data_IF_025216656999
#
_entry.id   IF_025216656999
#
_cell.length_a   1.000
_cell.length_b   1.000
_cell.length_c   1.000
_cell.angle_alpha   90.00
_cell.angle_beta   90.00
_cell.angle_gamma   90.00
#
_symmetry.space_group_name_H-M   'P 1'
#
loop_
_entity.id
_entity.type
_entity.pdbx_description
1 polymer ?
#
# COMPACT_ATOMS: atom_id res chain seq x y z
N UNK A 1 23.94 -83.35 51.07
CA UNK A 1 22.43 -83.10 50.33
C UNK A 1 22.26 -81.49 50.09
N UNK A 2 21.08 -81.24 49.24
CA UNK A 2 20.81 -80.34 48.24
C UNK A 2 20.70 -79.08 49.34
N UNK A 3 21.29 -77.98 48.59
CA UNK A 3 20.60 -77.30 47.65
C UNK A 3 21.33 -76.10 46.90
N UNK A 4 20.92 -76.21 45.19
CA UNK A 4 21.28 -75.18 44.44
C UNK A 4 19.76 -74.45 44.00
N UNK A 5 19.92 -73.43 43.74
CA UNK A 5 18.96 -72.98 42.40
C UNK A 5 19.35 -71.58 42.34
N UNK A 6 19.29 -70.93 41.08
CA UNK A 6 20.04 -69.71 40.17
C UNK A 6 19.38 -68.55 40.22
N UNK A 7 19.08 -67.10 40.38
CA UNK A 7 18.87 -66.01 40.01
C UNK A 7 18.78 -65.95 38.60
N UNK A 8 17.66 -65.60 37.77
CA UNK A 8 17.74 -65.53 36.51
C UNK A 8 17.69 -63.97 36.06
N UNK A 9 19.16 -63.36 35.76
CA UNK A 9 19.28 -61.78 35.70
C UNK A 9 18.50 -61.76 33.74
N UNK A 10 17.31 -61.18 33.83
CA UNK A 10 16.50 -60.85 32.48
C UNK A 10 17.44 -59.53 31.88
N UNK A 11 18.07 -59.31 30.86
CA UNK A 11 18.28 -58.57 30.08
C UNK A 11 16.90 -57.45 29.40
N UNK A 12 16.36 -56.71 29.59
CA UNK A 12 15.89 -55.69 29.13
C UNK A 12 16.37 -54.93 28.06
N UNK A 13 15.99 -54.99 27.12
CA UNK A 13 16.05 -54.29 25.95
C UNK A 13 15.16 -52.85 25.76
N UNK A 14 15.38 -52.10 26.00
CA UNK A 14 15.11 -50.72 25.48
C UNK A 14 15.38 -50.77 24.27
N UNK A 15 14.07 -51.07 23.49
CA UNK A 15 14.36 -50.44 21.77
C UNK A 15 14.28 -48.70 21.88
N UNK A 16 15.21 -48.11 21.75
CA UNK A 16 15.24 -47.02 21.49
C UNK A 16 14.37 -46.60 19.67
N UNK A 17 13.09 -46.13 20.16
CA UNK A 17 12.04 -45.72 19.34
C UNK A 17 12.99 -44.56 18.49
N UNK A 18 13.84 -44.91 17.77
CA UNK A 18 14.59 -42.92 16.85
C UNK A 18 13.28 -42.82 16.13
N UNK A 19 12.29 -42.20 16.90
CA UNK A 19 11.03 -40.87 16.06
C UNK A 19 11.95 -40.53 14.81
N UNK A 20 11.62 -40.38 13.63
CA UNK A 20 12.42 -39.35 12.98
C UNK A 20 12.28 -38.05 13.15
N UNK A 21 13.20 -37.44 13.20
CA UNK A 21 12.36 -36.41 13.57
C UNK A 21 12.25 -35.20 12.49
N UNK A 22 11.18 -34.37 12.99
CA UNK A 22 10.42 -33.94 12.29
C UNK A 22 11.28 -33.04 11.12
N UNK A 23 10.48 -33.00 9.57
CA UNK A 23 11.20 -32.34 9.10
C UNK A 23 11.64 -30.92 9.21
N UNK A 24 12.64 -30.91 9.25
CA UNK A 24 13.61 -29.45 9.23
C UNK A 24 12.26 -28.42 8.90
N UNK A 25 12.26 -27.06 9.02
CA UNK A 25 11.06 -26.44 8.44
C UNK A 25 12.19 -25.97 7.38
N UNK A 26 11.44 -25.61 6.01
CA UNK A 26 11.69 -25.37 4.92
C UNK A 26 12.60 -24.06 5.30
N UNK A 27 14.16 -24.02 4.80
CA UNK A 27 14.85 -23.11 5.44
C UNK A 27 14.20 -21.90 4.05
N UNK A 28 14.18 -20.49 4.84
CA UNK A 28 13.69 -19.40 4.45
C UNK A 28 12.79 -19.56 3.11
N UNK A 29 11.30 -19.24 2.79
CA UNK A 29 10.70 -18.55 1.99
C UNK A 29 11.62 -17.34 1.63
N UNK A 30 12.41 -17.45 0.17
CA UNK A 30 13.09 -16.39 -0.01
C UNK A 30 12.15 -14.78 -0.16
N UNK A 31 10.87 -14.88 0.22
CA UNK A 31 10.20 -13.33 -0.17
C UNK A 31 10.70 -12.33 0.79
N UNK A 32 10.90 -11.32 0.02
CA UNK A 32 11.48 -10.03 1.04
C UNK A 32 12.91 -9.43 0.85
N UNK A 33 13.64 -8.38 0.24
CA UNK A 33 14.66 -7.99 0.65
C UNK A 33 14.83 -7.27 2.08
N UNK A 34 15.66 -7.32 2.61
CA UNK A 34 16.42 -7.07 4.06
C UNK A 34 15.57 -5.12 4.04
N UNK A 35 16.10 -4.68 3.00
CA UNK A 35 15.43 -3.54 2.75
C UNK A 35 14.58 -2.99 1.37
N UNK A 36 13.59 -3.36 2.05
CA UNK A 36 12.49 -3.05 0.91
C UNK A 36 12.78 -1.76 0.17
N UNK A 37 12.43 -1.80 -0.95
CA UNK A 37 12.55 -0.80 -1.89
C UNK A 37 10.96 -0.64 -2.37
N UNK A 38 10.40 0.64 -2.33
CA UNK A 38 9.27 0.96 -3.06
C UNK A 38 9.29 1.96 -4.31
N UNK A 39 8.29 1.97 -4.98
CA UNK A 39 8.39 3.03 -6.32
C UNK A 39 6.88 3.29 -6.64
N UNK A 40 6.66 4.67 -6.69
CA UNK A 40 5.34 5.39 -7.04
C UNK A 40 5.84 5.44 -7.90
N UNK A 41 5.29 5.18 -9.49
CA UNK A 41 5.31 5.47 -10.73
C UNK A 41 4.11 5.37 -11.91
N UNK A 42 3.83 6.00 -12.68
CA UNK A 42 3.51 7.53 -12.62
C UNK A 42 2.86 8.29 -11.93
N UNK A 43 3.15 8.96 -11.23
CA UNK A 43 1.94 9.94 -9.98
C UNK A 43 1.28 11.04 -10.81
N UNK A 44 0.29 10.83 -11.08
CA UNK A 44 -0.44 11.96 -11.50
C UNK A 44 -1.39 12.61 -10.65
N UNK A 45 -1.57 13.84 -10.57
CA UNK A 45 -1.87 14.94 -9.67
C UNK A 45 -2.57 16.04 -10.68
N UNK A 46 -4.58 15.75 -10.60
CA UNK A 46 -5.14 17.34 -10.89
C UNK A 46 -6.18 17.73 -10.02
N UNK A 47 -6.28 18.87 -10.15
CA UNK A 47 -7.54 18.91 -9.43
C UNK A 47 -8.13 20.35 -10.29
N UNK A 48 -9.53 20.90 -10.00
CA UNK A 48 -10.58 22.02 -10.28
C UNK A 48 -11.02 22.15 -9.67
N UNK A 49 -11.99 23.51 -9.18
CA UNK A 49 -13.02 24.02 -8.67
C UNK A 49 -13.31 25.31 -9.63
N UNK A 50 -14.72 25.72 -9.26
CA UNK A 50 -15.14 26.78 -9.79
C UNK A 50 -16.06 27.62 -8.84
N UNK A 51 -16.44 28.48 -9.15
CA UNK A 51 -17.47 29.05 -8.14
C UNK A 51 -18.63 29.75 -9.06
N UNK A 52 -20.09 29.47 -9.52
CA UNK A 52 -20.72 29.67 -10.01
C UNK A 52 -21.56 31.18 -9.72
N UNK A 53 -21.12 32.25 -8.64
CA UNK A 53 -21.28 33.31 -8.31
C UNK A 53 -19.80 33.80 -7.07
N UNK A 54 -19.78 34.89 -7.06
CA UNK A 54 -18.42 35.45 -6.22
C UNK A 54 -18.49 34.64 -4.57
N UNK A 55 -19.67 34.38 -3.94
CA UNK A 55 -19.94 33.62 -2.70
C UNK A 55 -20.39 32.12 -3.02
N UNK A 56 -20.56 31.46 -3.71
CA UNK A 56 -21.12 30.27 -4.42
C UNK A 56 -19.89 29.33 -5.19
N UNK A 57 -19.75 27.86 -4.35
CA UNK A 57 -18.62 27.21 -4.83
C UNK A 57 -19.44 26.58 -5.86
N UNK A 58 -18.92 26.23 -7.13
CA UNK A 58 -19.70 25.34 -7.75
C UNK A 58 -18.74 23.80 -7.62
N UNK A 59 -19.03 22.91 -8.67
CA UNK A 59 -18.44 21.83 -9.24
C UNK A 59 -16.79 21.70 -8.38
N UNK A 60 -16.42 20.97 -7.92
CA UNK A 60 -14.68 20.11 -7.61
C UNK A 60 -14.78 18.99 -7.62
N UNK A 61 -13.40 19.00 -7.90
CA UNK A 61 -12.62 17.35 -8.18
C UNK A 61 -11.01 17.70 -8.29
N UNK A 62 -10.70 16.68 -6.80
CA UNK A 62 -9.28 16.49 -6.88
C UNK A 62 -9.23 14.99 -7.57
N UNK A 63 -8.41 14.95 -8.08
CA UNK A 63 -7.57 13.38 -8.92
C UNK A 63 -6.43 12.80 -8.68
N UNK A 64 -6.04 12.30 -8.07
CA UNK A 64 -4.46 11.84 -7.42
C UNK A 64 -4.27 10.17 -7.95
N UNK A 65 -3.52 9.62 -8.49
CA UNK A 65 -2.86 8.19 -9.36
C UNK A 65 -1.90 7.76 -9.10
N UNK A 66 -1.44 6.54 -8.55
CA UNK A 66 -0.03 6.38 -9.25
C UNK A 66 0.09 4.34 -9.63
N UNK A 67 0.85 4.09 -10.44
CA UNK A 67 1.55 2.32 -9.78
C UNK A 67 2.25 2.19 -8.52
N UNK A 68 1.88 1.51 -7.61
CA UNK A 68 2.63 1.19 -6.56
C UNK A 68 3.53 -0.08 -6.70
N UNK A 69 4.68 -0.31 -7.15
CA UNK A 69 5.74 -1.63 -6.80
C UNK A 69 6.51 -1.85 -6.03
N UNK A 70 6.71 -2.78 -5.52
CA UNK A 70 7.69 -2.87 -4.20
C UNK A 70 8.80 -4.66 -4.76
N UNK A 71 9.16 -4.13 -3.97
CA UNK A 71 10.89 -5.60 -4.43
C UNK A 71 10.10 -6.67 -3.63
N UNK A 72 9.35 -6.42 -2.51
CA UNK A 72 8.90 -7.78 -2.12
C UNK A 72 7.95 -8.95 -2.29
N UNK A 73 7.22 -8.46 -3.58
CA UNK A 73 6.23 -9.25 -4.52
C UNK A 73 6.38 -8.83 -5.94
N UNK A 74 5.57 -9.94 -6.83
CA UNK A 74 6.13 -9.84 -8.27
C UNK A 74 4.87 -9.02 -8.51
N UNK A 75 3.97 -7.97 -8.20
CA UNK A 75 2.82 -7.61 -9.03
C UNK A 75 2.81 -6.45 -8.30
N UNK A 76 2.40 -5.59 -8.90
CA UNK A 76 2.01 -3.91 -8.92
C UNK A 76 0.31 -3.84 -8.29
N UNK A 77 0.29 -2.39 -7.88
CA UNK A 77 -0.49 -2.12 -7.29
C UNK A 77 -1.12 -1.05 -7.85
N UNK A 78 -2.47 -0.68 -8.60
CA UNK A 78 -2.82 0.32 -9.31
C UNK A 78 -3.89 1.20 -8.34
N UNK A 79 -3.18 2.48 -7.56
CA UNK A 79 -3.54 3.26 -6.84
C UNK A 79 -4.28 4.47 -7.31
N UNK A 80 -5.53 4.57 -7.09
CA UNK A 80 -6.27 6.11 -7.88
C UNK A 80 -7.19 6.44 -6.43
N UNK A 81 -7.57 7.85 -6.15
CA UNK A 81 -8.09 8.52 -5.45
C UNK A 81 -8.64 9.66 -6.10
N UNK A 82 -10.43 10.31 -5.66
CA UNK A 82 -10.90 11.66 -5.57
C UNK A 82 -10.89 12.42 -4.70
N UNK A 83 -11.19 13.43 -4.80
CA UNK A 83 -11.60 14.42 -3.46
C UNK A 83 -12.76 15.39 -3.99
N UNK A 84 -13.78 15.63 -3.29
CA UNK A 84 -14.54 16.91 -3.33
C UNK A 84 -14.51 17.58 -2.28
N UNK A 85 -13.29 17.78 -1.18
CA UNK A 85 -13.24 18.52 -0.60
C UNK A 85 -12.93 19.88 -1.32
N UNK A 86 -12.69 21.18 -0.22
CA UNK A 86 -12.71 22.64 -0.57
C UNK A 86 -11.39 22.66 -1.83
N UNK A 87 -11.71 23.35 -3.26
CA UNK A 87 -10.77 23.46 -3.98
C UNK A 87 -9.89 21.96 -4.38
N UNK A 88 -10.98 20.76 -4.28
CA UNK A 88 -9.96 19.69 -4.29
C UNK A 88 -9.52 19.12 -3.94
N UNK A 89 -8.71 19.52 -3.00
CA UNK A 89 -7.65 19.20 -1.68
C UNK A 89 -7.64 17.46 -1.30
N UNK A 90 -6.31 17.12 -0.97
CA UNK A 90 -6.10 15.76 -0.33
C UNK A 90 -5.77 16.46 0.89
N UNK A 91 -6.75 15.37 2.23
CA UNK A 91 -6.44 15.48 3.84
C UNK A 91 -5.86 13.86 3.81
N UNK A 92 -4.44 14.20 4.58
CA UNK A 92 -4.03 12.69 4.71
C UNK A 92 -5.15 11.63 5.57
N UNK A 93 -5.99 12.32 6.34
CA UNK A 93 -7.07 11.24 6.98
C UNK A 93 -7.89 10.30 5.69
N UNK A 94 -7.73 10.84 4.78
CA UNK A 94 -8.53 10.52 3.42
C UNK A 94 -7.72 8.85 3.06
N UNK A 95 -8.37 7.71 3.28
CA UNK A 95 -7.43 6.53 2.64
C UNK A 95 -8.52 6.10 1.28
N UNK A 96 -7.77 5.42 0.64
CA UNK A 96 -7.88 4.93 -0.60
C UNK A 96 -7.28 3.82 -0.71
N UNK A 97 -8.17 2.68 -1.21
CA UNK A 97 -7.83 1.04 -1.30
C UNK A 97 -7.28 1.44 -3.11
N UNK A 98 -6.23 0.22 -3.31
CA UNK A 98 -5.83 0.38 -4.49
C UNK A 98 -6.12 -1.00 -4.86
N UNK A 99 -6.05 -1.08 -6.05
CA UNK A 99 -6.53 -2.24 -7.01
C UNK A 99 -5.21 -3.55 -7.42
N UNK A 100 -5.26 -4.42 -6.47
CA UNK A 100 -4.36 -5.69 -6.36
C UNK A 100 -4.70 -6.92 -7.56
N UNK A 101 -3.56 -7.55 -8.14
CA UNK A 101 -3.68 -8.47 -9.01
C UNK A 101 -4.37 -9.64 -8.04
N UNK A 102 -5.25 -10.51 -7.57
CA UNK A 102 -5.86 -11.37 -7.15
C UNK A 102 -7.20 -11.30 -6.00
N UNK A 103 -7.26 -9.95 -6.31
CA UNK A 103 -9.05 -9.36 -5.19
C UNK A 103 -8.48 -9.93 -3.92
N UNK A 104 -9.00 -9.04 -3.31
CA UNK A 104 -9.42 -8.85 -1.75
C UNK A 104 -9.10 -10.69 -1.12
N UNK A 105 -8.23 -10.72 0.04
CA UNK A 105 -7.69 -11.86 0.57
C UNK A 105 -5.82 -10.65 1.37
N UNK A 106 -5.12 -11.72 1.67
CA UNK A 106 -4.08 -11.05 2.10
C UNK A 106 -3.01 -10.41 1.44
N UNK A 107 -3.11 -9.61 -0.03
CA UNK A 107 -2.89 -9.02 -0.73
C UNK A 107 -3.36 -7.51 -0.80
N UNK A 108 -3.53 -6.84 0.10
CA UNK A 108 -4.17 -5.43 0.11
C UNK A 108 -3.27 -4.51 0.32
N UNK A 109 -3.46 -3.18 -0.80
CA UNK A 109 -2.30 -1.84 -0.58
C UNK A 109 -3.46 -0.60 -0.93
N UNK A 110 -3.31 0.33 0.30
CA UNK A 110 -4.15 1.46 0.37
C UNK A 110 -2.95 2.26 0.59
N UNK A 111 -3.64 3.88 0.27
CA UNK A 111 -2.89 4.72 0.45
C UNK A 111 -4.03 5.86 0.80
N UNK A 112 -2.93 7.13 1.38
CA UNK A 112 -3.61 8.78 1.69
C UNK A 112 -2.43 9.66 1.18
N UNK A 113 -3.24 10.67 0.46
CA UNK A 113 -1.90 11.97 -0.16
C UNK A 113 -2.70 13.00 1.01
N UNK A 114 -1.80 13.77 1.34
CA UNK A 114 -2.07 14.85 2.25
C UNK A 114 -1.59 16.19 1.10
N UNK A 115 -2.52 17.08 0.32
CA UNK A 115 -1.68 18.21 -0.50
C UNK A 115 -1.14 19.37 -0.23
N UNK A 116 -0.98 19.41 1.43
CA UNK A 116 -0.80 20.49 2.33
C UNK A 116 0.51 20.50 2.61
N UNK A 117 1.53 18.77 2.58
CA UNK A 117 2.88 18.54 2.85
C UNK A 117 3.06 17.63 2.01
N UNK A 118 2.27 17.35 0.74
CA UNK A 118 2.79 16.96 -0.18
C UNK A 118 3.25 15.35 0.07
N UNK A 119 2.61 14.60 1.09
CA UNK A 119 3.09 13.57 1.28
C UNK A 119 2.33 12.33 0.95
N UNK A 120 2.63 11.10 0.71
CA UNK A 120 1.63 10.49 0.37
C UNK A 120 2.08 9.02 1.22
N UNK A 121 1.32 8.69 2.09
CA UNK A 121 1.76 7.19 3.13
C UNK A 121 0.89 6.00 2.12
N UNK A 122 1.82 4.70 2.46
CA UNK A 122 0.96 3.83 1.31
C UNK A 122 1.36 2.73 2.67
N UNK A 123 0.00 1.89 2.97
CA UNK A 123 0.08 0.79 3.99
C UNK A 123 -0.01 -0.58 2.85
N UNK A 124 1.10 -1.09 2.81
CA UNK A 124 0.46 -2.81 1.96
C UNK A 124 0.65 -3.93 2.41
N UNK A 125 -0.16 -4.66 3.05
CA UNK A 125 0.04 -5.99 3.05
C UNK A 125 -0.26 -7.38 2.08
N UNK A 126 1.00 -8.30 2.40
CA UNK A 126 1.35 -9.20 1.49
C UNK A 126 1.33 -10.34 1.89
N UNK A 127 1.17 -11.71 1.51
CA UNK A 127 1.63 -13.01 1.63
C UNK A 127 2.94 -13.52 1.55
N UNK A 128 3.88 -13.73 2.35
CA UNK A 128 5.29 -14.05 1.46
C UNK A 128 4.98 -15.92 1.51
N UNK A 129 5.23 -16.68 0.48
CA UNK A 129 5.06 -17.66 0.10
C UNK A 129 3.22 -18.35 0.63
N UNK A 130 2.48 -19.09 -0.57
CA UNK A 130 1.47 -19.32 -0.57
C UNK A 130 1.53 -21.04 0.61
N UNK A 131 2.44 -21.08 1.07
CA UNK A 131 2.72 -22.48 1.79
C UNK A 131 2.78 -21.82 3.08
N UNK A 132 3.63 -20.93 3.99
CA UNK A 132 3.41 -20.13 4.63
C UNK A 132 2.84 -20.18 5.60
N UNK A 133 1.90 -18.82 5.51
CA UNK A 133 0.76 -18.57 5.90
C UNK A 133 1.64 -17.00 6.48
N UNK A 134 2.69 -16.57 5.89
CA UNK A 134 3.51 -15.44 6.70
C UNK A 134 2.88 -14.00 6.28
N UNK A 135 2.34 -13.02 6.91
CA UNK A 135 1.48 -12.26 6.48
C UNK A 135 2.67 -10.90 6.73
N UNK A 136 3.04 -9.96 6.20
CA UNK A 136 3.81 -9.01 6.37
C UNK A 136 2.82 -7.77 5.62
N UNK A 137 3.08 -6.91 6.33
CA UNK A 137 2.49 -5.31 6.50
C UNK A 137 3.58 -4.64 6.84
N UNK A 138 3.67 -3.69 5.56
CA UNK A 138 4.79 -2.59 5.20
C UNK A 138 4.37 -1.20 5.40
N UNK A 139 4.42 -0.06 5.97
CA UNK A 139 3.98 1.29 5.94
C UNK A 139 5.02 2.49 5.88
N UNK A 140 4.91 3.32 4.88
CA UNK A 140 5.64 4.41 4.66
C UNK A 140 4.99 5.05 3.86
N UNK A 141 5.95 6.25 4.04
CA UNK A 141 5.31 7.49 3.74
C UNK A 141 6.81 8.57 2.56
N UNK A 142 6.31 9.21 1.70
CA UNK A 142 7.19 9.86 0.61
C UNK A 142 6.62 11.34 0.78
N UNK A 143 7.56 12.23 0.60
CA UNK A 143 7.12 13.37 -0.10
C UNK A 143 7.87 13.46 -1.70
N UNK A 144 6.21 13.77 -2.10
CA UNK A 144 6.48 14.11 -3.36
C UNK A 144 6.70 15.46 -4.00
N UNK A 145 7.62 15.64 -4.63
CA UNK A 145 7.80 16.94 -5.48
C UNK A 145 7.37 16.69 -7.06
N UNK A 146 6.29 17.42 -7.46
CA UNK A 146 5.31 17.54 -9.06
C UNK A 146 4.82 19.23 -9.14
N UNK A 147 5.79 18.79 -10.04
CA UNK A 147 6.00 20.39 -11.23
C UNK A 147 4.67 20.89 -11.29
N UNK A 148 3.31 21.45 -11.10
CA UNK A 148 2.28 21.94 -11.08
C UNK A 148 2.03 22.96 -12.16
N UNK A 149 1.18 23.74 -12.61
CA UNK A 149 0.60 24.36 -12.97
C UNK A 149 -1.06 25.20 -12.99
N UNK A 150 -1.49 25.81 -12.04
CA UNK A 150 -2.47 26.33 -11.46
C UNK A 150 -3.14 26.94 -12.97
N UNK A 151 -3.93 27.49 -13.40
CA UNK A 151 -4.58 28.53 -14.31
C UNK A 151 -6.26 28.98 -13.56
N UNK A 152 -6.27 30.06 -13.78
CA UNK A 152 -7.55 30.79 -13.33
C UNK A 152 -8.16 31.36 -14.48
N UNK A 153 -9.48 31.10 -14.69
CA UNK A 153 -9.85 31.59 -15.85
C UNK A 153 -11.61 32.02 -14.85
N UNK A 154 -11.62 33.56 -15.28
CA UNK A 154 -12.70 34.22 -14.40
C UNK A 154 -13.75 35.35 -15.89
N UNK A 155 -15.26 35.41 -15.42
CA UNK A 155 -15.97 36.42 -16.14
C UNK A 155 -15.96 37.36 -14.61
N UNK A 156 -15.75 38.64 -16.03
CA UNK A 156 -15.80 39.77 -15.25
C UNK A 156 -17.36 40.10 -15.71
N UNK A 157 -17.78 39.95 -16.55
CA UNK A 157 -18.99 40.14 -16.94
C UNK A 157 -20.20 39.63 -16.48
N UNK A 158 -20.14 38.96 -15.46
CA UNK A 158 -20.60 37.55 -14.83
C UNK A 158 -22.49 38.52 -14.44
N UNK A 159 -23.30 37.18 -15.30
CA UNK A 159 -24.46 37.33 -14.82
C UNK A 159 -25.18 36.33 -14.20
N UNK A 160 -26.46 36.05 -13.44
CA UNK A 160 -26.67 35.26 -12.37
C UNK A 160 -26.76 33.83 -13.32
N UNK A 161 -26.74 32.58 -13.27
CA UNK A 161 -26.97 31.64 -13.92
C UNK A 161 -25.57 31.11 -14.91
N UNK A 162 -24.61 32.14 -14.90
CA UNK A 162 -23.45 31.76 -15.42
C UNK A 162 -22.48 31.26 -14.85
N UNK A 163 -21.31 30.86 -15.17
CA UNK A 163 -20.02 30.47 -14.68
C UNK A 163 -19.44 31.55 -14.12
N UNK A 164 -18.87 31.85 -12.76
CA UNK A 164 -18.22 32.92 -12.75
C UNK A 164 -16.38 32.80 -12.62
N UNK A 165 -15.82 31.48 -12.44
CA UNK A 165 -14.85 31.53 -12.35
C UNK A 165 -14.69 29.92 -12.17
N UNK A 166 -13.46 29.67 -12.89
CA UNK A 166 -13.03 28.03 -13.22
C UNK A 166 -11.24 28.31 -12.67
N UNK A 167 -10.82 27.65 -11.75
CA UNK A 167 -9.41 27.05 -11.24
C UNK A 167 -9.11 25.71 -11.84
N UNK A 168 -7.80 25.34 -12.52
CA UNK A 168 -7.38 24.12 -12.99
C UNK A 168 -5.68 23.99 -12.57
N UNK A 169 -5.86 23.07 -11.74
CA UNK A 169 -4.36 23.01 -11.43
C UNK A 169 -4.19 21.86 -11.84
N UNK A 170 -2.90 21.31 -13.10
CA UNK A 170 -2.36 20.35 -13.54
C UNK A 170 -1.13 19.96 -12.98
N UNK A 171 -0.48 18.77 -12.61
CA UNK A 171 0.90 18.64 -12.41
C UNK A 171 1.34 17.64 -13.52
N UNK A 172 2.36 17.81 -13.56
CA UNK A 172 3.09 16.58 -14.67
C UNK A 172 3.68 15.58 -14.10
N UNK A 173 3.37 14.29 -14.91
CA UNK A 173 4.06 13.11 -14.24
C UNK A 173 4.98 13.05 -13.19
N UNK A 174 5.31 12.57 -12.11
CA UNK A 174 6.31 12.51 -11.24
C UNK A 174 6.55 11.01 -11.35
N UNK A 175 7.27 10.68 -10.16
CA UNK A 175 7.91 9.64 -9.95
C UNK A 175 8.34 9.81 -8.24
N UNK A 176 8.21 8.62 -7.28
CA UNK A 176 8.89 8.86 -5.83
C UNK A 176 9.33 7.44 -5.79
N UNK A 177 10.71 7.01 -5.11
CA UNK A 177 10.91 6.06 -4.62
C UNK A 177 11.59 6.00 -2.74
N UNK A 178 11.19 4.86 -2.78
CA UNK A 178 11.62 4.79 -0.90
C UNK A 178 12.34 3.67 -0.66
N UNK A 179 13.43 4.02 0.23
CA UNK A 179 14.03 2.65 0.46
C UNK A 179 13.83 2.46 2.43
N UNK A 180 13.34 1.59 2.26
CA UNK A 180 12.86 1.18 4.04
C UNK A 180 13.73 0.26 4.78
#
# INVERSE_FOLDING_TARGET
>A
MFSKLTILALPALAAAASCPAPPSPPSNPSCGSTHPKWTLDPINLSSYYTYTSPSASGPKLGSFSFTFATDQVDYEAQCSGSSVNPQGIFYGSQVFECVTPGGSGSKTTSFSFDSASSVVSVNTTFTCCDVCDVVYTTIGSVKIDLECETSTWRNPDWVAGELYSNTTTVCEPGAATVQL
#
